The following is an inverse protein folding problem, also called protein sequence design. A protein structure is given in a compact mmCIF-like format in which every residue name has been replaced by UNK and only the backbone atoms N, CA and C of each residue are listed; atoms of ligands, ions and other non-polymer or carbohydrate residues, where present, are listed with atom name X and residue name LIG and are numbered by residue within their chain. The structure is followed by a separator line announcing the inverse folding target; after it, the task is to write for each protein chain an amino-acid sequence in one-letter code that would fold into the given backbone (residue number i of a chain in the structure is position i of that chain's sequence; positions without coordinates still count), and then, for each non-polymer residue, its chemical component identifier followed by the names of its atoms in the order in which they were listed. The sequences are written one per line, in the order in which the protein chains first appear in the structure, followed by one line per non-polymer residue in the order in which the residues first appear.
data_IF_556813522044
#
_entry.id   IF_556813522044
#
_cell.length_a   1.000
_cell.length_b   1.000
_cell.length_c   1.000
_cell.angle_alpha   90.00
_cell.angle_beta   90.00
_cell.angle_gamma   90.00
#
_symmetry.space_group_name_H-M   'P 1'
#
loop_
_entity.id
_entity.type
_entity.pdbx_description
1 polymer ?
#
# COMPACT_ATOMS: atom_id res chain seq x y z
N UNK A 1 10.75 12.29 -23.22
CA UNK A 1 11.63 11.52 -22.34
C UNK A 1 12.24 12.00 -21.02
N UNK A 2 11.76 13.32 -21.15
CA UNK A 2 12.42 13.59 -19.25
C UNK A 2 11.68 13.13 -18.23
N UNK A 3 10.07 13.47 -18.54
CA UNK A 3 9.07 12.90 -17.04
C UNK A 3 9.45 11.59 -17.00
N UNK A 4 9.84 10.64 -18.12
CA UNK A 4 9.62 9.37 -17.77
C UNK A 4 11.50 9.11 -16.67
N UNK A 5 12.22 9.84 -16.77
CA UNK A 5 13.38 10.12 -15.83
C UNK A 5 13.51 10.43 -14.94
N UNK A 6 12.59 11.70 -14.92
CA UNK A 6 12.48 12.50 -13.32
C UNK A 6 11.44 12.15 -12.91
N UNK A 7 10.44 11.92 -13.18
CA UNK A 7 8.88 11.58 -12.81
C UNK A 7 8.58 9.65 -12.50
N UNK A 8 8.53 8.95 -13.16
CA UNK A 8 8.33 7.55 -13.44
C UNK A 8 9.54 6.73 -12.81
N UNK A 9 10.87 7.07 -13.24
CA UNK A 9 12.19 6.18 -12.81
C UNK A 9 12.38 6.12 -11.55
N UNK A 10 11.80 7.70 -10.93
CA UNK A 10 12.23 7.49 -9.18
C UNK A 10 11.30 6.55 -8.19
N UNK A 11 9.97 7.03 -8.80
CA UNK A 11 9.03 6.32 -8.47
C UNK A 11 8.73 4.49 -8.56
N UNK A 12 9.27 4.07 -9.74
CA UNK A 12 9.16 2.38 -9.98
C UNK A 12 10.41 2.02 -9.25
N UNK A 13 11.78 2.83 -9.04
CA UNK A 13 13.01 2.79 -8.31
C UNK A 13 12.64 2.37 -7.01
N UNK A 14 11.83 3.02 -6.34
CA UNK A 14 11.61 2.81 -4.92
C UNK A 14 10.37 1.92 -4.56
N UNK A 15 9.94 2.09 -5.33
CA UNK A 15 8.37 1.69 -5.19
C UNK A 15 8.42 -0.11 -5.91
N UNK A 16 9.20 -0.17 -6.56
CA UNK A 16 9.76 -1.62 -7.23
C UNK A 16 10.76 -2.34 -6.15
N UNK A 17 12.21 -1.33 -6.38
CA UNK A 17 13.40 -2.50 -5.71
C UNK A 17 12.59 -2.09 -4.04
N UNK A 18 12.01 -1.08 -3.69
CA UNK A 18 11.73 -0.91 -1.92
C UNK A 18 10.54 -1.93 -1.93
N UNK A 19 9.87 -2.22 -2.88
CA UNK A 19 8.73 -3.36 -3.11
C UNK A 19 8.98 -4.75 -2.76
N UNK A 20 10.69 -5.37 -3.31
CA UNK A 20 10.94 -6.46 -3.53
C UNK A 20 11.53 -6.34 -2.54
N UNK A 21 12.66 -5.78 -1.70
CA UNK A 21 13.00 -5.75 -0.23
C UNK A 21 11.65 -5.61 0.69
N UNK A 22 10.42 -4.99 0.28
CA UNK A 22 9.73 -5.19 1.74
C UNK A 22 8.95 -6.60 1.95
N UNK A 23 8.56 -7.44 0.24
CA UNK A 23 8.07 -8.52 0.62
C UNK A 23 8.80 -9.36 0.78
N UNK A 24 10.47 -9.48 0.39
CA UNK A 24 11.43 -9.85 0.99
C UNK A 24 11.95 -9.82 2.86
N UNK A 25 11.27 -9.04 3.04
CA UNK A 25 11.32 -8.74 4.59
C UNK A 25 9.85 -9.26 5.41
N UNK A 26 9.04 -9.46 4.61
CA UNK A 26 7.75 -10.05 4.78
C UNK A 26 7.77 -11.49 5.16
N UNK A 27 8.17 -11.66 4.20
CA UNK A 27 8.92 -13.54 4.29
C UNK A 27 9.81 -14.25 5.00
N UNK A 28 11.29 -12.93 5.87
CA UNK A 28 12.06 -13.29 6.67
C UNK A 28 11.17 -13.44 7.80
N UNK A 29 10.72 -12.23 8.81
CA UNK A 29 9.56 -12.13 9.01
C UNK A 29 8.53 -13.58 9.59
N UNK A 30 8.18 -14.13 8.05
CA UNK A 30 7.26 -15.37 8.79
C UNK A 30 7.90 -16.47 8.43
N UNK A 31 8.86 -16.25 8.52
CA UNK A 31 9.85 -18.04 8.35
C UNK A 31 10.30 -18.02 9.68
N UNK A 32 11.29 -17.03 10.20
CA UNK A 32 11.18 -16.90 11.56
C UNK A 32 10.28 -17.13 12.73
N UNK A 33 9.21 -16.78 12.38
CA UNK A 33 8.25 -17.43 13.74
C UNK A 33 7.92 -16.14 14.03
N UNK A 34 8.27 -15.02 13.62
CA UNK A 34 7.78 -13.61 14.62
C UNK A 34 6.88 -13.19 14.37
N UNK A 35 6.00 -14.00 12.95
CA UNK A 35 4.80 -13.48 12.78
C UNK A 35 3.83 -14.99 12.74
N UNK A 36 3.25 -14.83 13.60
CA UNK A 36 1.99 -16.45 13.82
C UNK A 36 1.15 -16.26 12.74
N UNK A 37 0.91 -16.72 11.79
CA UNK A 37 -0.27 -16.67 11.25
C UNK A 37 -1.52 -16.95 11.94
N UNK A 38 -1.42 -18.03 12.22
CA UNK A 38 -2.48 -18.88 13.48
C UNK A 38 -2.90 -17.81 14.31
N UNK A 39 -2.44 -16.91 14.57
CA UNK A 39 -3.16 -15.35 15.60
C UNK A 39 -3.77 -14.64 15.27
N UNK A 40 -4.99 -14.37 14.90
CA UNK A 40 -5.74 -13.34 14.39
C UNK A 40 -5.05 -12.06 14.85
N UNK A 41 -4.78 -11.61 15.56
CA UNK A 41 -4.28 -10.14 16.04
C UNK A 41 -2.81 -10.08 15.03
N UNK A 42 -1.77 -11.04 14.57
CA UNK A 42 -0.68 -10.91 13.75
C UNK A 42 -1.28 -10.95 12.13
N UNK A 43 -2.19 -11.68 12.17
CA UNK A 43 -2.66 -11.63 10.47
C UNK A 43 -3.49 -10.18 10.55
N UNK A 44 -3.88 -9.57 11.20
CA UNK A 44 -4.43 -8.20 10.93
C UNK A 44 -3.01 -7.00 10.96
N UNK A 45 -2.22 -7.16 11.56
CA UNK A 45 -1.01 -6.42 11.71
C UNK A 45 -0.07 -6.42 10.34
N UNK A 46 -0.13 -8.20 9.89
CA UNK A 46 0.32 -7.96 8.28
C UNK A 46 -0.51 -7.20 7.21
N UNK A 47 -1.52 -7.17 7.49
CA UNK A 47 -2.61 -6.95 6.39
C UNK A 47 -2.56 -5.06 6.45
N UNK A 48 -2.58 -4.68 7.34
CA UNK A 48 -2.41 -3.19 7.75
C UNK A 48 -1.14 -2.66 6.58
N UNK A 49 0.19 -3.63 7.21
CA UNK A 49 1.25 -3.39 7.24
C UNK A 49 1.43 -3.43 5.44
N UNK A 50 1.04 -4.49 4.54
CA UNK A 50 0.78 -4.68 3.25
C UNK A 50 -0.33 -3.91 2.34
N UNK A 51 -1.60 -3.36 3.05
CA UNK A 51 -2.57 -2.42 2.81
C UNK A 51 -1.94 -1.21 2.90
N UNK A 52 -0.99 -0.62 3.64
CA UNK A 52 -0.35 0.62 4.17
C UNK A 52 1.28 0.57 3.01
N UNK A 53 1.62 -0.25 2.83
CA UNK A 53 2.26 -0.03 1.83
C UNK A 53 2.02 0.07 0.14
N UNK A 54 0.63 -0.83 -0.05
CA UNK A 54 0.03 -0.37 -1.28
C UNK A 54 -0.84 1.22 -1.72
N UNK A 55 -1.10 0.97 -0.55
CA UNK A 55 -2.30 2.82 -0.11
C UNK A 55 -1.01 3.55 -0.03
N UNK A 56 0.05 3.65 0.39
CA UNK A 56 1.02 4.66 0.39
C UNK A 56 1.88 5.04 -1.79
N UNK A 57 1.90 3.59 -2.19
CA UNK A 57 2.38 3.78 -3.19
C UNK A 57 1.50 4.40 -4.83
N UNK A 58 -0.02 4.04 -4.14
CA UNK A 58 -0.89 4.43 -4.76
C UNK A 58 -1.00 5.90 -5.16
N UNK A 59 -1.10 6.96 -3.47
CA UNK A 59 -1.14 8.20 -3.31
C UNK A 59 0.59 8.96 -3.67
N UNK A 60 1.30 8.42 -3.83
CA UNK A 60 2.17 8.92 -4.65
C UNK A 60 2.18 9.10 -6.17
N UNK A 61 1.11 8.06 -6.63
CA UNK A 61 0.98 7.89 -7.98
C UNK A 61 0.07 8.60 -8.49
N UNK A 62 -0.58 8.84 -7.51
CA UNK A 62 -1.94 9.62 -8.10
C UNK A 62 -1.35 11.07 -7.56
N UNK A 63 0.17 11.65 -6.73
CA UNK A 63 0.61 12.82 -6.81
C UNK A 63 1.45 12.95 -8.55
N UNK A 64 2.26 11.94 -8.55
CA UNK A 64 2.60 11.81 -9.55
C UNK A 64 2.12 12.16 -11.34
N UNK A 65 0.81 11.69 -10.98
CA UNK A 65 -0.16 12.24 -11.96
C UNK A 65 -0.22 13.60 -12.18
N UNK A 66 -1.11 14.43 -11.38
CA UNK A 66 -0.92 15.16 -10.77
C UNK A 66 -0.04 16.30 -11.38
N UNK A 67 1.63 16.27 -10.95
CA UNK A 67 2.45 16.69 -11.54
C UNK A 67 2.81 16.84 -12.95
N UNK A 68 2.24 15.54 -13.81
CA UNK A 68 1.99 15.55 -14.84
C UNK A 68 1.04 16.01 -15.78
N UNK A 69 -0.07 16.87 -15.01
CA UNK A 69 -1.15 17.58 -15.58
C UNK A 69 -2.17 16.68 -15.76
N UNK A 70 -2.20 15.59 -15.45
CA UNK A 70 -3.38 14.55 -16.10
C UNK A 70 -4.45 14.81 -14.39
N UNK A 71 -4.81 15.38 -14.23
CA UNK A 71 -5.62 15.85 -12.71
C UNK A 71 -7.02 15.57 -12.95
N UNK A 72 -7.73 15.05 -14.51
CA UNK A 72 -9.14 14.31 -14.43
C UNK A 72 -8.34 12.97 -13.96
N UNK A 73 -7.65 12.46 -14.34
CA UNK A 73 -7.13 11.51 -13.83
C UNK A 73 -6.52 11.01 -12.52
N UNK A 74 -6.04 11.84 -12.11
CA UNK A 74 -5.44 11.40 -10.87
C UNK A 74 -6.95 11.66 -9.77
N UNK A 75 -7.37 12.72 -10.04
CA UNK A 75 -8.67 12.80 -8.91
C UNK A 75 -9.54 11.42 -8.87
N UNK A 76 -10.13 10.98 -9.83
CA UNK A 76 -10.30 9.97 -10.04
C UNK A 76 -10.24 8.68 -9.35
N UNK A 77 -8.85 8.68 -9.60
CA UNK A 77 -7.79 7.63 -9.12
C UNK A 77 -7.78 7.97 -7.35
N UNK A 78 -7.62 9.16 -7.37
CA UNK A 78 -8.01 9.81 -5.51
C UNK A 78 -9.28 9.42 -4.63
N UNK A 79 -10.35 9.60 -5.52
CA UNK A 79 -11.83 9.41 -4.80
C UNK A 79 -11.62 7.53 -4.95
N UNK A 80 -11.39 7.09 -5.64
CA UNK A 80 -10.82 5.72 -5.59
C UNK A 80 -10.24 5.02 -4.73
N UNK A 81 -9.12 5.31 -4.31
CA UNK A 81 -8.25 5.32 -2.71
C UNK A 81 -8.89 5.36 -1.90
N UNK A 82 -9.51 6.92 -1.82
CA UNK A 82 -10.25 6.93 -0.53
C UNK A 82 -11.31 6.51 -0.21
N UNK A 83 -12.47 5.94 -1.00
CA UNK A 83 -13.27 4.34 -0.99
C UNK A 83 -12.67 3.23 -0.30
N UNK A 84 -11.27 2.98 -1.13
CA UNK A 84 -11.01 1.61 -0.67
C UNK A 84 -10.32 1.74 1.04
N UNK A 85 -10.01 3.10 1.46
CA UNK A 85 -9.35 3.50 2.21
C UNK A 85 -10.69 3.50 3.48
N UNK A 86 -11.72 3.63 2.92
CA UNK A 86 -12.62 4.05 3.87
C UNK A 86 -13.36 2.49 4.12
N UNK A 87 -14.02 1.77 2.93
CA UNK A 87 -14.03 -0.05 2.72
C UNK A 87 -12.86 -0.66 3.92
N UNK A 88 -11.75 -0.75 3.80
CA UNK A 88 -10.59 -1.18 4.62
C UNK A 88 -10.67 -0.77 6.00
N UNK A 89 -10.92 0.15 6.33
CA UNK A 89 -11.27 1.05 7.43
C UNK A 89 -12.28 -0.02 8.53
N UNK A 90 -13.71 0.03 7.53
CA UNK A 90 -14.81 -0.69 8.15
C UNK A 90 -14.79 -1.75 8.32
N UNK A 91 -14.06 -2.49 7.21
CA UNK A 91 -13.80 -4.05 7.49
C UNK A 91 -13.06 -4.24 8.38
N UNK A 92 -11.75 -4.01 9.00
CA UNK A 92 -11.08 -3.71 9.87
C UNK A 92 -11.76 -3.44 11.53
N UNK A 93 -11.97 -2.73 11.04
CA UNK A 93 -13.06 -2.36 12.65
C UNK A 93 -14.33 -3.42 12.71
N UNK A 94 -15.05 -3.66 11.91
CA UNK A 94 -15.78 -4.92 12.00
C UNK A 94 -15.40 -6.23 12.26
N UNK A 95 -13.87 -6.65 12.12
CA UNK A 95 -12.99 -8.09 11.85
C UNK A 95 -12.57 -7.38 13.71
N UNK A 96 -11.86 -6.37 13.79
CA UNK A 96 -11.86 -6.45 15.17
C UNK A 96 -12.81 -6.69 16.46
N UNK A 97 -13.86 -5.99 16.22
CA UNK A 97 -15.16 -5.82 16.95
C UNK A 97 -15.56 -7.63 17.22
N UNK A 98 -15.55 -8.43 16.03
CA UNK A 98 -15.95 -9.46 16.18
C UNK A 98 -15.02 -10.72 16.72
N UNK A 99 -13.62 -10.22 17.10
CA UNK A 99 -12.64 -11.08 17.59
C UNK A 99 -12.20 -10.67 18.69
N UNK A 100 -13.07 -10.17 19.46
CA UNK A 100 -13.16 -9.91 21.08
C UNK A 100 -14.14 -10.39 21.83
#
# INVERSE_FOLDING_TARGET
MSYFSHSWLPFIYLYGLGGLLFISGIIITLKSGSFNLKNHVHKQWLWVLVFGFIWYMMMHGVLTLVALGYNKFAVLIMFLVIGLSISAYFQFRRKTLNNR
#
